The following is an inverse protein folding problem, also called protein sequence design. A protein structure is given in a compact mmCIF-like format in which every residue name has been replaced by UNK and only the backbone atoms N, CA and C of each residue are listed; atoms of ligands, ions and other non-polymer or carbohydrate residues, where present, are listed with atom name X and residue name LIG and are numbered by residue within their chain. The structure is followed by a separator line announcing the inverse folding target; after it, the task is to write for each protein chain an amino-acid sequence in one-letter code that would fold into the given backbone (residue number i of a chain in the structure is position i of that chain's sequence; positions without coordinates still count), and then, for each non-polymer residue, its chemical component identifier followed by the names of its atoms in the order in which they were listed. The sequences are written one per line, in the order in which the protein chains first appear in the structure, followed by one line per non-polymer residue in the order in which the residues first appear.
data_IF_442512518602
#
_entry.id   IF_442512518602
#
_cell.length_a   1.000
_cell.length_b   1.000
_cell.length_c   1.000
_cell.angle_alpha   90.00
_cell.angle_beta   90.00
_cell.angle_gamma   90.00
#
_symmetry.space_group_name_H-M   'P 1'
#
loop_
_entity.id
_entity.type
_entity.pdbx_description
1 polymer ?
#
# COMPACT_ATOMS: atom_id res chain seq x y z
N UNK A 1 -7.66 45.48 -46.55
CA UNK A 1 -7.21 45.02 -44.81
C UNK A 1 -7.95 44.85 -44.09
N UNK A 2 -8.06 43.78 -43.51
CA UNK A 2 -9.20 43.06 -42.46
C UNK A 2 -7.71 42.82 -41.17
N UNK A 3 -8.32 43.56 -39.93
CA UNK A 3 -7.20 43.24 -38.62
C UNK A 3 -7.97 42.49 -37.89
N UNK A 4 -7.77 41.13 -38.02
CA UNK A 4 -7.96 40.49 -36.84
C UNK A 4 -7.26 40.75 -35.30
N UNK A 5 -8.60 41.14 -34.59
CA UNK A 5 -7.91 41.25 -33.31
C UNK A 5 -8.31 40.20 -32.74
N UNK A 6 -6.92 39.14 -31.84
CA UNK A 6 -7.02 37.90 -31.41
C UNK A 6 -7.28 38.14 -30.10
N UNK A 7 -8.65 38.14 -29.59
CA UNK A 7 -8.85 37.80 -28.25
C UNK A 7 -8.66 36.98 -27.32
N UNK A 8 -7.21 36.90 -26.85
CA UNK A 8 -6.61 36.34 -25.92
C UNK A 8 -8.01 35.84 -24.95
N UNK A 9 -8.30 34.12 -24.94
CA UNK A 9 -9.06 33.71 -23.43
C UNK A 9 -8.28 33.72 -22.61
N UNK A 10 -8.26 34.43 -21.57
CA UNK A 10 -7.26 34.08 -20.69
C UNK A 10 -8.52 33.16 -19.56
N UNK A 11 -8.29 31.97 -19.32
CA UNK A 11 -8.73 31.55 -18.58
C UNK A 11 -8.42 31.59 -17.07
N UNK A 12 -8.95 32.03 -15.91
CA UNK A 12 -8.58 32.00 -14.25
C UNK A 12 -7.96 30.58 -14.10
N UNK A 13 -6.73 30.93 -13.82
CA UNK A 13 -6.00 29.68 -13.49
C UNK A 13 -6.45 29.55 -11.26
N UNK A 14 -7.70 28.94 -11.58
CA UNK A 14 -7.94 28.60 -9.91
C UNK A 14 -7.20 27.87 -9.74
N UNK A 15 -6.13 28.46 -8.68
CA UNK A 15 -5.28 27.83 -7.65
C UNK A 15 -5.59 27.04 -6.97
N UNK A 16 -6.46 25.56 -6.85
CA UNK A 16 -6.78 25.27 -5.98
C UNK A 16 -5.36 24.42 -4.84
N UNK A 17 -5.93 25.24 -3.43
CA UNK A 17 -5.14 24.89 -2.25
C UNK A 17 -5.35 23.43 -2.33
N UNK A 18 -4.22 22.95 -2.12
CA UNK A 18 -3.96 21.16 -1.46
C UNK A 18 -5.37 20.56 -1.00
N UNK A 19 -5.55 19.32 -1.24
CA UNK A 19 -6.60 19.06 -0.03
C UNK A 19 -5.91 18.57 1.05
N UNK A 20 -6.54 18.18 2.31
CA UNK A 20 -5.83 18.12 3.43
C UNK A 20 -5.57 16.93 3.78
N UNK A 21 -3.58 16.80 4.03
CA UNK A 21 -2.94 15.33 4.43
C UNK A 21 -3.86 15.18 5.73
N UNK A 22 -4.22 14.21 6.10
CA UNK A 22 -4.81 13.95 7.80
C UNK A 22 -3.27 12.79 7.99
N UNK A 23 -2.46 12.20 7.35
CA UNK A 23 -1.24 11.25 7.77
C UNK A 23 -0.45 11.45 6.37
N UNK A 24 1.03 12.10 6.55
CA UNK A 24 2.12 11.68 5.40
C UNK A 24 2.98 10.78 5.20
N UNK A 25 2.81 9.49 4.91
CA UNK A 25 3.64 8.87 4.87
C UNK A 25 5.06 8.70 3.85
N UNK A 26 4.99 10.15 3.43
CA UNK A 26 5.76 10.12 2.61
C UNK A 26 7.62 10.60 3.18
N UNK A 27 8.34 9.53 2.67
CA UNK A 27 9.33 9.42 3.69
C UNK A 27 10.26 10.54 3.43
N UNK A 28 10.77 11.27 4.46
CA UNK A 28 11.32 12.93 4.08
C UNK A 28 12.98 12.35 4.24
N UNK A 29 13.37 13.06 3.43
CA UNK A 29 15.31 13.04 3.19
C UNK A 29 16.09 13.09 4.55
N UNK A 30 15.01 13.85 5.47
CA UNK A 30 15.61 13.30 7.31
C UNK A 30 15.54 12.63 7.94
N UNK A 31 14.17 11.95 7.58
CA UNK A 31 14.10 10.33 8.47
C UNK A 31 15.47 9.29 8.36
N UNK A 32 15.44 8.63 9.38
CA UNK A 32 17.10 7.82 9.70
C UNK A 32 16.75 6.46 9.72
N UNK A 33 17.38 6.10 9.71
CA UNK A 33 17.48 4.32 9.76
C UNK A 33 17.08 4.56 11.66
N UNK A 34 17.70 5.22 12.54
CA UNK A 34 17.56 5.22 13.76
C UNK A 34 16.18 5.37 13.88
N UNK A 35 15.08 6.54 13.22
CA UNK A 35 13.90 6.54 13.62
C UNK A 35 13.43 5.00 12.96
N UNK A 36 13.78 4.73 12.05
CA UNK A 36 12.78 3.49 11.67
C UNK A 36 13.18 2.53 12.78
N UNK A 37 14.29 2.05 13.57
CA UNK A 37 14.76 1.45 14.50
C UNK A 37 13.71 1.28 15.96
N UNK A 38 13.87 3.08 16.11
CA UNK A 38 12.77 3.52 17.24
C UNK A 38 11.25 3.95 16.79
N UNK A 39 10.55 3.14 15.85
CA UNK A 39 9.03 3.25 15.31
C UNK A 39 9.06 5.18 15.54
N UNK A 40 10.31 5.87 15.24
CA UNK A 40 9.94 7.93 15.64
C UNK A 40 9.82 8.29 13.78
N UNK A 41 8.47 9.36 13.89
CA UNK A 41 7.95 9.64 12.99
C UNK A 41 7.39 9.11 12.06
N UNK A 42 6.59 8.85 10.86
CA UNK A 42 4.98 8.93 10.40
C UNK A 42 4.93 6.99 10.49
N UNK A 43 6.07 6.23 10.89
CA UNK A 43 5.71 5.38 10.90
C UNK A 43 5.85 4.04 12.36
N UNK A 44 5.25 3.20 12.84
CA UNK A 44 4.96 1.99 13.63
C UNK A 44 5.80 0.50 12.55
N UNK A 45 7.21 0.64 13.52
CA UNK A 45 8.10 -0.19 12.14
C UNK A 45 7.94 -2.12 13.21
N UNK A 46 7.17 -2.40 13.82
CA UNK A 46 7.05 -3.38 14.53
C UNK A 46 6.74 -4.70 14.26
N UNK A 47 5.90 -4.93 13.15
CA UNK A 47 5.53 -5.94 12.02
C UNK A 47 7.07 -6.57 11.10
N UNK A 48 7.50 -7.06 11.60
CA UNK A 48 9.25 -7.65 11.52
C UNK A 48 9.64 -8.74 12.05
N UNK A 49 11.00 -9.33 11.23
CA UNK A 49 11.47 -10.65 12.73
C UNK A 49 12.06 -9.99 13.76
N UNK A 50 12.86 -10.71 14.28
CA UNK A 50 13.56 -10.62 15.74
C UNK A 50 15.01 -9.45 15.43
N UNK A 51 15.09 -8.58 14.61
CA UNK A 51 16.27 -8.00 14.33
C UNK A 51 15.77 -6.76 14.03
N UNK A 52 16.57 -5.76 14.14
CA UNK A 52 16.09 -4.28 14.18
C UNK A 52 15.16 -3.60 12.78
N UNK A 53 14.28 -2.95 12.93
CA UNK A 53 13.47 -2.26 11.44
C UNK A 53 14.23 -1.99 10.09
N UNK A 54 15.86 -1.92 10.48
CA UNK A 54 16.69 -1.32 9.28
C UNK A 54 17.23 -2.57 8.85
N UNK A 55 17.37 -3.75 9.55
CA UNK A 55 17.99 -5.41 8.89
C UNK A 55 16.14 -5.64 7.99
N UNK A 56 15.65 -4.98 7.84
CA UNK A 56 14.59 -5.79 7.11
C UNK A 56 13.82 -4.36 6.25
N UNK A 57 14.04 -3.20 6.09
CA UNK A 57 14.17 -2.15 5.42
C UNK A 57 15.19 -1.18 5.41
N UNK A 58 15.22 -0.17 3.99
CA UNK A 58 15.92 0.76 3.66
C UNK A 58 15.61 2.11 3.35
N UNK A 59 16.06 2.94 3.83
CA UNK A 59 16.07 4.01 3.38
C UNK A 59 16.91 4.38 2.05
N UNK A 60 16.50 4.90 0.89
CA UNK A 60 17.41 5.15 -0.20
C UNK A 60 17.87 6.32 -1.00
N UNK A 61 17.81 6.84 -0.21
CA UNK A 61 17.90 8.67 -0.45
C UNK A 61 17.88 8.69 -1.71
N UNK A 62 19.11 9.52 -2.07
CA UNK A 62 18.98 9.41 -3.86
C UNK A 62 19.83 8.33 -5.16
N UNK A 63 19.63 7.55 -4.30
CA UNK A 63 20.32 5.98 -5.16
C UNK A 63 19.24 5.12 -5.71
N UNK A 64 17.76 5.83 -5.69
CA UNK A 64 16.53 5.60 -6.46
C UNK A 64 15.64 6.25 -6.26
N UNK A 65 14.93 6.93 -7.46
CA UNK A 65 14.06 7.81 -7.32
C UNK A 65 12.49 7.06 -7.23
N UNK A 66 11.65 8.28 -6.17
CA UNK A 66 10.72 7.91 -6.00
C UNK A 66 10.23 8.20 -7.51
N UNK A 67 8.33 7.51 -6.82
CA UNK A 67 7.22 7.99 -7.62
C UNK A 67 7.24 9.80 -8.72
N UNK A 68 7.31 9.70 -9.60
CA UNK A 68 7.39 11.00 -10.09
C UNK A 68 5.89 11.80 -10.32
N UNK A 69 5.25 11.17 -9.98
CA UNK A 69 3.41 11.42 -9.74
C UNK A 69 3.40 12.67 -8.79
N UNK A 70 4.15 12.46 -7.93
CA UNK A 70 3.98 13.66 -6.23
C UNK A 70 5.11 14.88 -6.62
N UNK A 71 5.81 14.69 -7.94
CA UNK A 71 7.26 15.76 -8.19
C UNK A 71 6.30 16.80 -8.72
N UNK A 72 6.56 18.28 -7.74
CA UNK A 72 5.71 19.32 -8.59
C UNK A 72 6.68 20.20 -9.05
N UNK A 73 7.40 20.17 -9.13
CA UNK A 73 8.72 21.39 -9.22
C UNK A 73 8.87 21.22 -10.85
N UNK A 74 9.09 22.30 -11.61
CA UNK A 74 8.86 22.24 -12.97
C UNK A 74 10.32 21.95 -13.69
N UNK A 75 11.37 21.44 -13.07
CA UNK A 75 12.53 20.63 -13.86
C UNK A 75 12.72 19.28 -13.09
N UNK A 76 11.75 18.58 -12.48
CA UNK A 76 11.74 17.32 -11.78
C UNK A 76 13.65 16.89 -11.21
N UNK A 77 14.15 18.13 -10.93
CA UNK A 77 15.74 17.93 -10.14
C UNK A 77 16.05 17.28 -9.19
N UNK A 78 14.65 17.30 -8.14
CA UNK A 78 15.07 16.91 -6.13
C UNK A 78 13.69 16.69 -5.87
N UNK A 79 13.67 15.14 -5.85
CA UNK A 79 12.67 14.16 -4.95
C UNK A 79 12.23 15.06 -3.89
N UNK A 80 11.19 15.20 -3.26
CA UNK A 80 10.96 15.15 -2.00
C UNK A 80 10.99 14.40 -0.88
N UNK A 81 10.92 13.29 -1.41
CA UNK A 81 10.95 11.87 -0.56
C UNK A 81 11.92 10.97 -0.86
N UNK A 82 12.10 10.54 -0.03
CA UNK A 82 13.02 8.66 -0.28
C UNK A 82 12.61 8.24 -0.80
N UNK A 83 12.72 6.83 -1.23
CA UNK A 83 12.43 5.83 -1.57
C UNK A 83 12.82 4.87 -0.77
N UNK A 84 11.06 4.07 0.27
CA UNK A 84 11.71 2.97 1.45
C UNK A 84 11.88 1.48 0.32
N UNK A 85 12.83 0.81 0.61
CA UNK A 85 12.87 -0.43 0.40
C UNK A 85 12.33 -1.15 1.44
N UNK A 86 11.70 -2.05 1.00
CA UNK A 86 10.93 -3.30 2.36
C UNK A 86 11.20 -4.60 2.19
N UNK A 87 11.57 -5.54 3.09
CA UNK A 87 12.46 -6.75 2.65
C UNK A 87 11.76 -7.56 3.71
N UNK A 88 11.67 -8.88 3.28
CA UNK A 88 11.77 -9.92 4.11
C UNK A 88 12.84 -11.42 3.62
N UNK A 89 13.25 -12.09 4.49
CA UNK A 89 14.55 -12.87 4.51
C UNK A 89 13.42 -13.56 5.66
N UNK A 90 14.20 -15.12 5.70
CA UNK A 90 14.02 -16.37 6.38
C UNK A 90 13.80 -16.32 7.82
N UNK A 91 14.73 -14.72 8.25
CA UNK A 91 14.26 -14.62 9.73
C UNK A 91 13.34 -13.54 9.64
N UNK A 92 12.27 -13.12 8.89
CA UNK A 92 11.13 -12.25 9.03
C UNK A 92 9.75 -12.91 9.71
N UNK A 93 10.24 -13.62 10.77
CA UNK A 93 9.06 -14.18 11.13
C UNK A 93 8.19 -13.17 12.39
N UNK A 94 7.05 -12.80 12.32
CA UNK A 94 7.03 -11.70 13.17
C UNK A 94 6.01 -12.56 14.77
N UNK A 95 6.41 -11.98 15.87
CA UNK A 95 5.75 -12.69 17.02
C UNK A 95 4.94 -11.81 17.93
N UNK A 96 3.55 -11.65 17.17
CA UNK A 96 2.38 -10.71 17.84
C UNK A 96 2.11 -10.49 19.54
N UNK A 97 2.48 -9.41 19.99
CA UNK A 97 2.47 -9.08 21.32
C UNK A 97 1.88 -10.78 22.34
N UNK A 98 0.62 -10.82 22.26
CA UNK A 98 0.11 -11.74 23.02
C UNK A 98 -0.17 -13.46 22.28
N UNK A 99 0.54 -13.60 21.20
CA UNK A 99 0.67 -14.94 20.24
C UNK A 99 2.35 -15.40 20.27
N UNK A 100 1.95 -16.45 19.68
CA UNK A 100 3.30 -17.14 19.30
C UNK A 100 3.99 -16.71 17.91
N UNK A 101 5.13 -16.97 17.79
CA UNK A 101 5.67 -16.59 16.39
C UNK A 101 5.12 -17.13 15.26
N UNK A 102 4.53 -16.49 14.42
CA UNK A 102 4.13 -16.63 13.10
C UNK A 102 4.97 -17.54 12.13
N UNK A 103 5.38 -18.81 12.17
CA UNK A 103 6.04 -19.49 11.57
C UNK A 103 5.68 -19.58 9.67
N UNK A 104 4.26 -19.70 10.02
CA UNK A 104 3.59 -20.03 8.59
C UNK A 104 4.25 -18.55 7.21
N UNK A 105 3.88 -17.47 8.01
CA UNK A 105 4.57 -15.89 7.25
C UNK A 105 6.19 -15.80 6.86
N UNK A 106 6.35 -15.23 6.42
CA UNK A 106 7.05 -14.38 6.27
C UNK A 106 6.78 -12.59 5.95
N UNK A 107 7.26 -11.78 7.00
CA UNK A 107 6.27 -10.64 7.39
C UNK A 107 7.36 -9.33 7.22
N UNK A 108 7.25 -8.36 6.91
CA UNK A 108 7.70 -6.92 7.18
C UNK A 108 6.82 -5.77 7.03
N UNK A 109 6.47 -5.08 7.65
CA UNK A 109 5.61 -3.78 6.87
C UNK A 109 5.40 -2.83 7.85
N UNK A 110 5.30 -1.74 7.46
CA UNK A 110 5.32 -0.28 8.10
C UNK A 110 3.83 -0.43 8.40
N UNK A 111 3.74 0.16 9.45
CA UNK A 111 2.11 0.68 9.42
C UNK A 111 1.89 2.76 9.90
N UNK A 112 1.19 2.88 9.75
CA UNK A 112 0.58 4.23 9.58
C UNK A 112 0.68 4.79 10.97
N UNK A 113 1.35 5.53 11.61
CA UNK A 113 1.45 6.05 13.26
C UNK A 113 1.88 7.89 13.15
N UNK A 114 1.96 8.12 13.86
CA UNK A 114 2.60 9.31 14.47
C UNK A 114 3.59 9.23 15.86
N UNK A 115 4.95 9.33 15.62
CA UNK A 115 5.83 8.82 16.33
C UNK A 115 5.29 7.51 16.92
N UNK A 116 5.15 6.32 16.35
CA UNK A 116 4.86 4.81 16.83
C UNK A 116 3.37 4.69 17.65
N UNK A 117 2.70 5.99 17.30
CA UNK A 117 1.09 5.80 17.90
C UNK A 117 0.09 5.84 16.46
N UNK A 118 -0.29 4.60 16.63
CA UNK A 118 -1.75 4.14 15.46
C UNK A 118 -3.12 4.58 16.03
N UNK A 119 -3.28 4.34 17.51
CA UNK A 119 -4.32 3.77 18.11
C UNK A 119 -4.83 5.46 17.87
N UNK A 120 -4.33 6.32 18.16
CA UNK A 120 -4.74 7.95 18.03
C UNK A 120 -5.06 8.18 16.26
N UNK A 121 -4.50 7.76 15.80
CA UNK A 121 -4.52 7.90 14.26
C UNK A 121 -5.63 7.57 13.47
N UNK A 122 -5.36 6.24 13.54
CA UNK A 122 -6.71 4.99 13.16
C UNK A 122 -8.02 5.93 12.78
N UNK A 123 -8.55 6.48 14.24
CA UNK A 123 -10.06 7.09 13.82
C UNK A 123 -10.08 8.61 13.27
N UNK A 124 -8.73 9.17 12.74
CA UNK A 124 -8.59 10.38 11.85
C UNK A 124 -8.54 9.67 10.57
N UNK A 125 -7.91 8.81 10.29
CA UNK A 125 -7.60 8.27 8.60
C UNK A 125 -8.85 7.25 8.79
N UNK A 126 -9.72 6.83 9.47
CA UNK A 126 -10.80 6.23 9.01
C UNK A 126 -12.21 6.47 9.02
N UNK A 127 -12.20 7.77 9.16
CA UNK A 127 -13.42 8.56 9.26
C UNK A 127 -14.37 9.64 8.01
N UNK A 128 -15.37 9.19 8.04
CA UNK A 128 -16.39 9.91 7.05
C UNK A 128 -15.46 9.30 5.47
N UNK A 129 -14.86 9.96 4.75
CA UNK A 129 -14.49 9.39 3.72
C UNK A 129 -13.16 9.99 3.28
N UNK A 130 -12.35 9.02 3.28
CA UNK A 130 -10.51 9.18 3.29
C UNK A 130 -10.45 8.61 1.94
N UNK A 131 -8.86 8.88 1.37
CA UNK A 131 -8.09 8.47 0.44
C UNK A 131 -7.01 7.99 1.01
N UNK A 132 -6.60 6.47 0.40
CA UNK A 132 -5.43 5.84 1.11
C UNK A 132 -4.19 5.96 -0.36
N UNK A 133 -3.72 6.85 -0.35
CA UNK A 133 -2.55 6.81 -1.50
C UNK A 133 -1.17 5.85 -1.56
N UNK A 134 -0.81 5.09 -1.95
CA UNK A 134 0.23 4.76 -1.97
C UNK A 134 1.19 4.37 -3.74
N UNK A 135 2.54 3.68 -4.03
CA UNK A 135 3.01 3.74 -4.98
C UNK A 135 4.07 2.60 -4.73
N UNK A 136 3.82 1.80 -5.48
CA UNK A 136 5.18 0.41 -6.05
C UNK A 136 5.23 0.25 -7.02
N UNK A 137 6.61 -0.31 -6.30
CA UNK A 137 7.75 -0.64 -7.61
C UNK A 137 8.27 -1.42 -7.41
N UNK A 138 8.53 -2.63 -8.20
CA UNK A 138 9.98 -4.41 -7.85
C UNK A 138 10.58 -3.48 -7.45
N UNK A 139 11.49 -4.59 -6.72
CA UNK A 139 13.52 -4.44 -5.93
C UNK A 139 13.85 -5.24 -7.20
N UNK A 140 13.87 -5.16 -8.48
CA UNK A 140 14.46 -6.14 -9.16
C UNK A 140 15.76 -7.04 -8.72
N UNK A 141 16.27 -6.19 -7.46
CA UNK A 141 18.02 -6.87 -6.64
C UNK A 141 17.29 -7.94 -5.58
N UNK A 142 15.75 -7.95 -5.58
CA UNK A 142 15.06 -8.90 -4.14
C UNK A 142 14.23 -9.45 -5.19
N UNK A 143 14.33 -10.29 -5.95
CA UNK A 143 12.48 -10.63 -6.72
C UNK A 143 11.51 -11.67 -6.24
N UNK A 144 10.48 -10.88 -6.32
CA UNK A 144 9.42 -11.97 -5.33
C UNK A 144 9.54 -13.33 -5.92
N UNK A 145 8.97 -14.71 -5.22
CA UNK A 145 8.57 -15.50 -5.76
C UNK A 145 7.41 -15.88 -5.97
N UNK A 146 6.85 -15.86 -7.01
CA UNK A 146 4.87 -15.87 -7.60
C UNK A 146 4.42 -16.99 -7.31
N UNK A 147 5.15 -18.06 -6.86
CA UNK A 147 4.45 -19.31 -6.25
C UNK A 147 3.42 -19.17 -5.43
N UNK A 148 3.63 -17.93 -4.31
CA UNK A 148 3.57 -17.72 -3.40
C UNK A 148 2.27 -16.53 -3.15
N UNK A 149 1.65 -16.43 -2.45
CA UNK A 149 1.22 -15.32 -2.15
C UNK A 149 1.28 -14.11 -1.29
N UNK A 150 1.26 -12.50 -1.79
CA UNK A 150 1.89 -11.67 -1.60
C UNK A 150 0.19 -10.63 -0.98
N UNK A 151 0.57 -10.51 0.16
CA UNK A 151 -0.36 -9.14 0.52
C UNK A 151 0.52 -7.97 0.70
N UNK A 152 0.11 -6.87 0.50
CA UNK A 152 1.43 -5.69 0.21
C UNK A 152 1.36 -4.65 0.49
N UNK A 153 -0.48 -4.62 0.68
CA UNK A 153 -1.33 -3.26 1.47
C UNK A 153 -2.29 -3.47 1.36
N UNK A 154 -2.80 -3.37 2.74
CA UNK A 154 -3.95 -3.91 3.36
C UNK A 154 -4.19 -2.62 4.42
N UNK A 155 -5.63 -2.91 5.02
CA UNK A 155 -6.13 -2.32 6.26
C UNK A 155 -6.90 -3.17 6.97
N UNK A 156 -5.59 -3.73 8.25
CA UNK A 156 -6.13 -5.38 9.24
C UNK A 156 -6.80 -4.59 10.24
N UNK A 157 -8.32 -4.94 10.80
CA UNK A 157 -9.14 -4.34 11.63
C UNK A 157 -8.74 -5.33 12.90
N UNK A 158 -9.12 -5.02 13.27
CA UNK A 158 -9.19 -6.14 14.76
C UNK A 158 -9.47 -7.34 14.72
N UNK A 159 -9.93 -8.31 14.13
CA UNK A 159 -10.97 -9.47 13.72
C UNK A 159 -9.66 -9.98 12.59
N UNK A 160 -8.69 -9.30 12.00
CA UNK A 160 -7.59 -9.80 11.65
C UNK A 160 -7.82 -10.01 9.49
N UNK A 161 -9.05 -8.92 9.53
CA UNK A 161 -9.58 -9.69 8.12
C UNK A 161 -8.92 -8.05 7.61
N UNK A 162 -9.48 -8.03 6.15
CA UNK A 162 -9.02 -6.60 5.33
C UNK A 162 -9.83 -5.79 4.93
N UNK A 163 -9.76 -4.95 4.72
CA UNK A 163 -11.13 -3.76 5.14
C UNK A 163 -10.97 -3.51 3.18
N UNK A 164 -9.50 -3.26 3.10
CA UNK A 164 -9.03 -3.55 1.53
C UNK A 164 -8.04 -4.34 1.66
N UNK A 165 -7.10 -5.02 0.17
CA UNK A 165 -5.74 -5.22 0.28
C UNK A 165 -5.62 -5.07 -0.98
N UNK A 166 -4.31 -5.00 -1.71
CA UNK A 166 -3.32 -5.24 -3.00
C UNK A 166 -2.88 -6.28 -2.06
N UNK A 167 -2.92 -7.95 -3.47
CA UNK A 167 -2.88 -8.83 -3.65
C UNK A 167 -2.15 -9.28 -4.72
N UNK A 168 -0.68 -9.68 -4.69
CA UNK A 168 0.46 -10.30 -5.37
C UNK A 168 0.19 -11.55 -5.49
N UNK A 169 1.14 -12.29 -6.43
CA UNK A 169 1.21 -13.79 -6.76
C UNK A 169 0.24 -15.06 -6.66
N UNK A 170 0.47 -15.89 -6.61
CA UNK A 170 -0.50 -17.44 -6.48
C UNK A 170 -0.92 -17.41 -5.31
N UNK A 171 -2.61 -17.13 -4.97
CA UNK A 171 -3.57 -17.33 -4.09
C UNK A 171 -3.45 -18.33 -3.57
N UNK A 172 -2.91 -18.51 -2.04
CA UNK A 172 -3.14 -19.38 -0.89
C UNK A 172 -3.98 -20.70 -1.18
N UNK A 173 -3.86 -21.65 -1.68
CA UNK A 173 -5.03 -23.08 -2.03
C UNK A 173 -4.86 -24.15 -1.23
N UNK A 174 -5.44 -24.84 -0.36
CA UNK A 174 -5.65 -25.82 0.25
C UNK A 174 -6.94 -26.61 0.05
N UNK A 175 -6.63 -27.85 -0.89
CA UNK A 175 -4.73 -28.08 -1.55
C UNK A 175 -4.84 -27.30 -2.72
N UNK A 176 -3.42 -27.11 -2.57
CA UNK A 176 -2.46 -26.39 -3.44
C UNK A 176 -2.57 -26.43 -4.91
N UNK A 177 -3.30 -25.60 -5.76
CA UNK A 177 -3.40 -25.38 -7.18
C UNK A 177 -2.30 -25.75 -8.14
N UNK A 178 -2.56 -25.01 -9.37
CA UNK A 178 -1.34 -24.79 -10.49
C UNK A 178 -0.93 -23.89 -9.93
N UNK A 179 0.51 -23.94 -9.63
CA UNK A 179 1.43 -22.57 -9.20
C UNK A 179 2.71 -22.61 -10.36
N UNK A 180 3.19 -21.32 -10.43
CA UNK A 180 2.57 -19.82 -10.39
C UNK A 180 1.30 -20.03 -11.23
N UNK A 181 0.00 -19.52 -11.01
CA UNK A 181 -1.20 -18.72 -11.53
C UNK A 181 -1.30 -18.36 -12.75
N UNK A 182 -1.70 -17.76 -13.97
CA UNK A 182 -1.57 -17.48 -14.95
C UNK A 182 -1.18 -15.82 -14.69
N UNK A 183 -2.19 -15.48 -13.88
CA UNK A 183 -2.71 -13.85 -12.89
C UNK A 183 -1.30 -13.72 -12.23
N UNK A 184 -0.19 -14.54 -11.36
CA UNK A 184 0.80 -14.56 -10.34
C UNK A 184 1.30 -13.14 -10.29
N UNK A 185 1.68 -12.91 -11.59
CA UNK A 185 2.68 -11.46 -11.97
C UNK A 185 1.75 -9.99 -12.06
N UNK A 186 0.30 -10.05 -11.70
CA UNK A 186 -0.62 -9.18 -11.48
C UNK A 186 -1.01 -8.57 -10.03
N UNK A 187 -1.08 -7.50 -10.06
CA UNK A 187 -1.69 -6.68 -8.59
C UNK A 187 -3.24 -6.90 -8.86
N UNK A 188 -4.03 -7.23 -7.63
CA UNK A 188 -5.34 -7.37 -7.34
C UNK A 188 -5.69 -6.63 -6.13
N UNK A 189 -6.41 -5.66 -6.53
CA UNK A 189 -7.10 -4.26 -5.41
C UNK A 189 -8.08 -5.51 -4.84
N UNK A 190 -8.52 -5.74 -3.96
CA UNK A 190 -9.31 -6.48 -3.17
C UNK A 190 -10.32 -6.02 -1.96
N UNK A 191 -11.80 -6.04 -2.47
CA UNK A 191 -12.71 -5.52 -1.37
C UNK A 191 -12.41 -6.59 0.08
N UNK A 192 -13.33 -6.33 1.31
CA UNK A 192 -12.94 -7.31 2.49
C UNK A 192 -13.68 -8.68 1.75
N UNK A 193 -14.57 -8.38 1.32
CA UNK A 193 -15.00 -10.03 1.02
C UNK A 193 -14.48 -10.91 0.17
N UNK A 194 -12.99 -10.30 -0.58
CA UNK A 194 -12.01 -10.76 -1.28
C UNK A 194 -12.35 -10.86 -2.65
N UNK A 195 -13.45 -9.58 -3.15
CA UNK A 195 -13.82 -10.01 -4.56
C UNK A 195 -12.47 -8.95 -5.25
N UNK A 196 -12.10 -9.19 -6.30
CA UNK A 196 -11.37 -8.40 -7.10
C UNK A 196 -11.95 -7.52 -7.82
N UNK A 197 -11.28 -6.42 -7.49
CA UNK A 197 -12.19 -4.99 -8.03
C UNK A 197 -11.78 -4.39 -9.24
N UNK A 198 -10.08 -4.66 -8.68
CA UNK A 198 -9.48 -4.07 -9.97
C UNK A 198 -7.58 -4.77 -10.05
N UNK A 199 -7.50 -5.06 -11.74
CA UNK A 199 -6.41 -6.00 -11.71
C UNK A 199 -5.93 -5.33 -12.57
N UNK A 200 -3.81 -5.50 -12.49
CA UNK A 200 -3.41 -4.50 -13.71
C UNK A 200 -2.06 -5.46 -13.54
N UNK A 201 -1.45 -5.83 -14.81
CA UNK A 201 -0.27 -6.23 -14.70
C UNK A 201 1.26 -5.76 -13.79
N UNK A 202 1.94 -5.91 -12.78
CA UNK A 202 3.14 -5.43 -12.36
C UNK A 202 4.60 -5.75 -13.49
N UNK A 203 4.29 -4.74 -14.34
CA UNK A 203 5.66 -3.94 -15.02
C UNK A 203 6.86 -4.02 -14.52
N UNK A 204 7.61 -4.42 -14.67
CA UNK A 204 9.47 -4.37 -13.77
C UNK A 204 9.26 -2.72 -14.19
N UNK A 205 10.40 -1.78 -13.74
CA UNK A 205 10.85 -0.45 -14.00
C UNK A 205 10.08 0.74 -13.86
N UNK A 206 8.72 0.03 -13.62
CA UNK A 206 7.64 0.98 -13.68
C UNK A 206 7.17 1.07 -12.15
N UNK A 207 6.72 2.83 -11.53
CA UNK A 207 5.88 2.97 -10.60
C UNK A 207 4.98 2.43 -10.62
N UNK A 208 4.01 1.76 -9.52
CA UNK A 208 2.33 1.61 -10.09
C UNK A 208 1.78 2.37 -8.81
N UNK A 209 1.14 2.97 -9.38
CA UNK A 209 0.31 4.34 -8.26
C UNK A 209 -0.78 4.31 -7.89
N UNK A 210 -1.15 4.30 -6.75
CA UNK A 210 -2.81 3.59 -6.53
C UNK A 210 -3.45 4.68 -5.74
N UNK A 211 -4.39 4.70 -5.37
CA UNK A 211 -5.42 5.52 -4.89
C UNK A 211 -6.84 4.73 -4.53
N UNK A 212 -7.13 4.69 -3.24
CA UNK A 212 -8.19 3.89 -2.58
C UNK A 212 -8.89 4.89 -2.12
N UNK A 213 -10.19 5.22 -2.72
CA UNK A 213 -10.80 6.42 -1.69
C UNK A 213 -12.05 5.21 -0.86
N UNK A 214 -12.58 5.31 0.36
CA UNK A 214 -12.73 4.43 1.24
C UNK A 214 -14.10 5.51 1.93
N UNK A 215 -15.27 5.17 1.93
CA UNK A 215 -16.55 5.74 2.63
C UNK A 215 -16.87 4.87 3.54
N UNK A 216 -16.28 5.44 5.36
CA UNK A 216 -16.35 4.23 6.20
C UNK A 216 -17.83 4.50 6.90
N UNK A 217 -18.96 5.21 6.31
CA UNK A 217 -19.92 5.36 6.48
C UNK A 217 -20.85 4.41 6.13
N UNK A 218 -20.81 4.35 4.57
CA UNK A 218 -21.97 3.68 3.63
C UNK A 218 -21.09 2.38 2.91
N UNK A 219 -19.86 2.49 3.51
CA UNK A 219 -19.03 1.02 3.16
C UNK A 219 -19.04 0.65 1.85
N UNK A 220 -18.73 2.02 1.31
CA UNK A 220 -18.47 1.42 0.01
C UNK A 220 -16.65 1.99 -0.33
N UNK A 221 -15.78 1.74 -1.37
CA UNK A 221 -14.51 1.54 -2.13
C UNK A 221 -14.67 2.16 -3.78
N UNK A 222 -13.71 2.61 -4.00
CA UNK A 222 -13.60 2.70 -5.28
C UNK A 222 -11.95 3.08 -5.48
N UNK A 223 -11.19 2.40 -6.36
CA UNK A 223 -9.96 2.35 -7.10
C UNK A 223 -9.34 3.16 -8.12
N UNK A 224 -8.04 4.27 -7.49
CA UNK A 224 -7.76 5.06 -8.79
C UNK A 224 -6.36 4.78 -8.57
N UNK A 225 -6.18 4.49 -10.47
CA UNK A 225 -4.70 4.12 -10.65
C UNK A 225 -3.97 4.73 -11.65
N UNK A 226 -2.58 4.68 -11.55
CA UNK A 226 -1.66 4.69 -12.78
C UNK A 226 -0.48 4.43 -12.94
N UNK A 227 0.59 5.10 -13.85
CA UNK A 227 1.98 4.50 -14.08
C UNK A 227 2.75 5.78 -14.06
N UNK A 228 4.05 5.59 -13.17
CA UNK A 228 5.14 6.51 -13.04
C UNK A 228 4.61 8.32 -12.78
N UNK A 229 4.70 9.04 -13.83
CA UNK A 229 4.24 10.26 -14.07
C UNK A 229 2.64 10.67 -14.24
N UNK A 230 2.14 9.45 -14.93
CA UNK A 230 0.34 9.77 -14.95
C UNK A 230 -0.08 10.21 -14.05
N UNK A 231 -1.04 11.14 -14.49
CA UNK A 231 -1.88 11.39 -13.51
C UNK A 231 -2.94 10.05 -13.14
N UNK A 232 -3.50 9.89 -11.46
CA UNK A 232 -4.54 8.93 -11.43
C UNK A 232 -6.01 9.05 -12.00
N UNK A 233 -6.63 8.20 -12.12
CA UNK A 233 -7.85 8.08 -12.92
C UNK A 233 -8.66 7.01 -12.18
N UNK A 234 -9.66 7.34 -11.94
CA UNK A 234 -10.74 5.92 -11.56
C UNK A 234 -10.58 5.03 -12.15
N UNK A 235 -11.09 3.60 -12.13
CA UNK A 235 -10.74 2.69 -12.67
C UNK A 235 -11.87 1.31 -12.43
N UNK A 236 -12.43 2.02 -11.56
CA UNK A 236 -13.15 1.56 -10.89
C UNK A 236 -14.68 2.46 -10.53
N UNK A 237 -15.98 2.23 -10.60
CA UNK A 237 -16.87 2.77 -10.32
C UNK A 237 -16.65 2.91 -8.37
N UNK A 238 -18.00 3.35 -7.73
CA UNK A 238 -18.16 3.52 -6.27
C UNK A 238 -18.83 1.99 -6.06
N UNK A 239 -17.96 1.13 -5.31
CA UNK A 239 -18.00 -0.35 -4.98
C UNK A 239 -18.42 -0.52 -3.59
N UNK A 240 -19.97 -1.75 -3.77
CA UNK A 240 -20.12 -2.02 -2.06
C UNK A 240 -18.99 -2.63 -1.11
N UNK A 241 -18.43 -2.32 0.17
CA UNK A 241 -17.94 -3.36 1.07
C UNK A 241 -18.50 -3.57 1.64
N UNK A 242 -19.83 -3.80 2.11
CA UNK A 242 -20.54 -4.10 2.91
C UNK A 242 -20.48 -5.15 4.10
N UNK A 243 -19.35 -6.16 3.78
CA UNK A 243 -18.90 -7.15 4.84
C UNK A 243 -18.21 -6.63 5.82
N UNK A 244 -17.67 -5.07 6.00
CA UNK A 244 -16.95 -4.30 7.09
C UNK A 244 -17.74 -3.93 8.18
N UNK A 245 -17.38 -3.94 9.12
CA UNK A 245 -18.10 -3.49 10.15
C UNK A 245 -18.08 -2.12 10.33
N UNK A 246 -18.95 -1.56 10.96
CA UNK A 246 -19.27 0.23 11.29
C UNK A 246 -18.49 0.48 12.63
N UNK A 247 -17.84 1.52 12.89
CA UNK A 247 -17.36 2.55 13.78
C UNK A 247 -16.14 2.11 13.61
N UNK A 248 -15.95 1.66 15.35
CA UNK A 248 -14.37 1.16 15.73
C UNK A 248 -14.09 0.00 15.41
N UNK A 249 -15.01 -0.89 14.89
CA UNK A 249 -15.05 -2.56 14.52
C UNK A 249 -14.70 -2.59 13.62
N UNK A 250 -14.78 -1.58 12.94
CA UNK A 250 -14.24 -1.59 11.14
C UNK A 250 -12.91 -0.90 10.94
N UNK A 251 -12.67 -0.24 11.93
CA UNK A 251 -11.12 0.36 12.00
C UNK A 251 -10.05 -0.34 12.35
N UNK A 252 -9.11 0.11 11.63
CA UNK A 252 -7.87 -1.44 11.47
C UNK A 252 -6.23 0.04 11.10
N UNK A 253 -5.69 -1.46 11.58
CA UNK A 253 -3.80 -0.23 11.00
C UNK A 253 -3.67 -0.39 9.93
N UNK A 254 -3.31 0.73 8.86
CA UNK A 254 -3.22 0.90 7.50
C UNK A 254 -1.32 0.19 7.36
N UNK A 255 -1.58 -1.05 6.84
CA UNK A 255 -0.18 -1.53 6.39
C UNK A 255 0.40 -1.56 4.97
N UNK A 256 1.14 -1.51 4.76
CA UNK A 256 2.25 -1.49 3.47
C UNK A 256 3.65 -2.02 3.68
N UNK A 257 3.84 -3.10 3.16
CA UNK A 257 5.10 -3.73 3.03
C UNK A 257 5.20 -5.26 2.38
N UNK A 258 5.56 -6.42 2.79
CA UNK A 258 5.80 -7.80 2.20
C UNK A 258 5.28 -8.27 3.35
N UNK A 259 4.15 -8.76 2.87
CA UNK A 259 3.49 -10.33 3.88
C UNK A 259 3.01 -11.53 2.59
N UNK A 260 4.40 -12.53 2.75
CA UNK A 260 4.45 -13.90 2.40
C UNK A 260 3.60 -14.96 3.06
N UNK A 261 2.65 -15.51 2.32
CA UNK A 261 1.70 -16.53 2.82
C UNK A 261 2.59 -17.97 2.04
N UNK A 262 2.39 -19.09 3.36
CA UNK A 262 3.22 -20.18 3.18
C UNK A 262 2.49 -20.97 1.78
N UNK A 263 3.50 -21.70 1.22
CA UNK A 263 2.58 -22.87 0.91
C UNK A 263 2.01 -24.06 1.11
N UNK A 264 1.26 -25.15 1.16
CA UNK A 264 0.68 -25.83 1.58
C UNK A 264 1.91 -26.92 1.77
N UNK A 265 1.74 -27.36 3.38
CA UNK A 265 2.84 -28.84 3.55
C UNK A 265 2.09 -29.82 2.97
N UNK A 266 2.24 -31.11 2.76
CA UNK A 266 1.51 -32.32 2.59
C UNK A 266 2.19 -33.01 3.85
N UNK A 267 2.66 -32.68 4.37
CA UNK A 267 2.97 -33.47 5.95
C UNK A 267 2.83 -33.08 7.07
N UNK A 268 2.27 -31.79 6.34
CA UNK A 268 1.12 -31.37 8.11
C UNK A 268 -0.28 -32.11 8.26
N UNK A 269 -0.48 -32.19 9.37
CA UNK A 269 -2.21 -32.31 9.37
C UNK A 269 -2.76 -31.46 8.93
N UNK A 270 -4.00 -32.19 8.66
CA UNK A 270 -5.24 -31.33 8.21
C UNK A 270 -5.37 -30.58 8.63
N UNK A 271 -5.45 -29.84 9.87
CA UNK A 271 -4.97 -29.09 10.55
C UNK A 271 -4.00 -27.87 10.55
N UNK A 272 -2.99 -28.30 10.89
CA UNK A 272 -2.10 -27.97 10.37
C UNK A 272 -1.74 -27.28 9.30
N UNK A 273 -2.28 -28.01 7.81
CA UNK A 273 -2.70 -26.92 6.80
C UNK A 273 -3.48 -25.95 6.55
N UNK A 274 -4.83 -26.15 7.16
CA UNK A 274 -5.57 -24.95 7.43
C UNK A 274 -4.98 -23.79 8.56
N UNK A 275 -3.97 -24.11 8.90
CA UNK A 275 -3.57 -22.39 9.58
C UNK A 275 -2.50 -22.01 9.34
N UNK A 276 -2.63 -21.21 8.59
CA UNK A 276 -1.34 -20.90 7.45
C UNK A 276 -0.53 -19.90 8.15
N UNK A 277 -0.96 -19.42 9.44
CA UNK A 277 0.03 -18.21 10.01
C UNK A 277 0.51 -18.96 10.83
N UNK A 278 0.66 -20.25 11.04
CA UNK A 278 1.90 -21.19 11.58
C UNK A 278 2.33 -22.16 10.97
N UNK A 279 1.86 -22.88 10.23
CA UNK A 279 2.43 -23.84 9.47
C UNK A 279 2.70 -23.92 7.75
N UNK A 280 2.99 -24.90 7.30
CA UNK A 280 3.39 -24.80 5.54
C UNK A 280 5.09 -24.73 5.19
N UNK A 281 5.15 -24.78 4.31
CA UNK A 281 6.63 -24.38 3.50
C UNK A 281 6.55 -22.68 2.96
N UNK A 282 7.92 -22.86 3.75
CA UNK A 282 8.59 -21.19 3.31
C UNK A 282 10.10 -21.28 2.83
N UNK A 283 10.00 -21.21 1.20
CA UNK A 283 10.63 -21.24 0.76
C UNK A 283 11.67 -19.68 0.67
N UNK A 284 13.15 -19.81 -0.47
CA UNK A 284 13.57 -18.51 -0.99
C UNK A 284 14.60 -17.53 -0.05
N UNK A 285 15.03 -16.48 -1.00
CA UNK A 285 15.99 -16.28 -0.45
C UNK A 285 15.63 -14.16 0.33
N UNK A 286 16.37 -13.31 0.32
CA UNK A 286 15.56 -11.70 0.27
C UNK A 286 14.84 -11.46 -0.72
N UNK A 287 13.61 -11.31 -0.83
CA UNK A 287 12.48 -10.46 -1.41
C UNK A 287 12.30 -8.75 -1.16
N UNK A 288 11.51 -8.26 -1.82
CA UNK A 288 11.39 -6.75 -1.51
C UNK A 288 10.89 -6.28 -2.70
N UNK A 289 10.01 -5.52 -2.03
CA UNK A 289 9.54 -4.03 -2.67
C UNK A 289 9.87 -2.59 -2.47
N UNK A 290 9.70 -1.58 -3.58
CA UNK A 290 9.95 -0.26 -3.55
C UNK A 290 8.44 0.39 -2.91
N UNK A 291 9.03 1.07 -2.11
CA UNK A 291 7.37 1.77 -1.92
C UNK A 291 7.80 3.67 -1.73
N UNK A 292 6.86 4.80 -2.22
CA UNK A 292 6.93 5.76 -2.24
C UNK A 292 5.61 6.20 -2.39
N UNK A 293 5.51 7.63 -1.88
CA UNK A 293 3.84 8.55 -2.18
C UNK A 293 2.99 8.17 -1.54
N UNK A 294 3.01 7.34 -0.63
CA UNK A 294 2.00 6.79 0.86
C UNK A 294 1.90 8.27 1.62
N UNK A 295 0.54 8.11 1.62
CA UNK A 295 -0.52 9.60 2.72
C UNK A 295 -1.69 9.15 2.07
N UNK A 296 -2.52 9.57 3.59
CA UNK A 296 -4.06 9.42 3.66
C UNK A 296 -4.67 11.28 3.22
N UNK A 297 -5.45 11.14 2.65
CA UNK A 297 -6.26 12.81 2.83
C UNK A 297 -7.46 12.63 3.17
N UNK A 298 -8.35 13.82 2.96
CA UNK A 298 -9.47 13.99 3.33
C UNK A 298 -10.24 13.95 1.92
N UNK A 299 -11.26 13.99 1.40
CA UNK A 299 -11.84 14.36 0.25
C UNK A 299 -12.35 15.66 -0.18
N UNK A 300 -12.12 16.99 1.07
CA UNK A 300 -13.02 17.89 0.99
C UNK A 300 -12.59 19.01 -0.32
N UNK A 301 -11.55 18.73 -1.15
CA UNK A 301 -11.38 19.46 -2.05
C UNK A 301 -11.53 18.65 -3.30
N UNK A 302 -11.44 17.31 -3.56
CA UNK A 302 -11.41 16.06 -4.24
C UNK A 302 -10.17 15.64 -3.89
N UNK A 303 -9.72 14.80 -4.92
CA UNK A 303 -8.92 13.78 -4.90
C UNK A 303 -7.55 14.30 -5.30
N UNK A 304 -6.27 14.18 -4.70
CA UNK A 304 -4.79 14.83 -5.53
C UNK A 304 -4.89 13.59 -6.09
N UNK A 305 -4.85 14.01 -7.63
CA UNK A 305 -4.37 13.21 -8.66
C UNK A 305 -2.63 12.87 -9.13
N UNK A 306 -2.07 14.05 -8.64
CA UNK A 306 -0.56 14.30 -8.70
C UNK A 306 -0.76 15.63 -9.58
N UNK A 307 0.76 15.98 -9.62
CA UNK A 307 1.14 17.60 -9.96
C UNK A 307 0.06 18.31 -9.76
N UNK A 308 -0.32 18.66 -8.60
CA UNK A 308 -1.30 19.72 -8.45
C UNK A 308 -2.51 19.40 -9.17
N UNK A 309 -3.04 18.42 -9.34
CA UNK A 309 -4.01 18.02 -10.16
C UNK A 309 -5.32 17.41 -9.11
N UNK A 310 -6.45 17.74 -9.29
CA UNK A 310 -7.43 17.17 -7.96
C UNK A 310 -8.34 16.56 -9.24
N UNK A 311 -8.68 15.32 -8.89
CA UNK A 311 -10.53 14.96 -9.20
C UNK A 311 -11.31 15.07 -8.22
N UNK A 312 -12.46 15.17 -8.96
CA UNK A 312 -13.70 14.79 -8.16
C UNK A 312 -13.79 13.72 -7.40
N UNK A 313 -14.14 13.45 -6.46
CA UNK A 313 -14.44 12.57 -5.61
C UNK A 313 -15.31 11.52 -6.26
N UNK A 314 -15.30 10.57 -6.34
CA UNK A 314 -15.83 8.77 -7.13
C UNK A 314 -17.34 8.71 -6.38
N UNK A 315 -18.17 9.42 -6.77
CA UNK A 315 -19.50 9.35 -6.22
C UNK A 315 -20.34 8.42 -6.69
N UNK A 316 -21.59 7.79 -6.44
CA UNK A 316 -22.94 7.63 -7.34
C UNK A 316 -23.48 8.16 -8.42
#
# INVERSE_FOLDING_TARGET
MFSSLISALVLPVVLAAATPLIWDGRAPFNLTDADLDSSTGPFLTVVKGSGNATHYSSLLGHSELPTPLWNDDLLDLLPSEQVISITIDNSSIFVPGSGGPQFGFRRTEFIAAVNGDHDDLNPLIENGTTVFHFSIKLDERRPLNYTHEYQIVFIEPNDGTHVFEVQLGSPFTDPTGPIPTPDAHWFKVRDHALNVLFETPFTPDTWHNFAVQIDWVNRTLAVLYSKDGSLLQAVTELEPNLSTSLGPDGQGDFHFGVLKLPLVNPADSPANQSDVVHFGIQEGTTEGLLYSGVFVEEIARGISAGRQVFIHPITE
#
